data_IF_041602480252
#
_entry.id   IF_041602480252
#
_cell.length_a   1.000
_cell.length_b   1.000
_cell.length_c   1.000
_cell.angle_alpha   90.00
_cell.angle_beta   90.00
_cell.angle_gamma   90.00
#
_symmetry.space_group_name_H-M   'P 1'
#
loop_
_entity.id
_entity.type
_entity.pdbx_description
1 polymer ?
#
# COMPACT_ATOMS: atom_id res chain seq x y z
N UNK A 1 -14.17 -12.33 -6.93
CA UNK A 1 -14.16 -13.12 -5.42
C UNK A 1 -15.75 -13.42 -5.73
N UNK A 2 -15.65 -14.73 -5.18
CA UNK A 2 -16.80 -15.76 -5.09
C UNK A 2 -17.14 -15.62 -3.75
N UNK A 3 -18.11 -15.20 -2.87
CA UNK A 3 -19.00 -15.47 -1.75
C UNK A 3 -20.15 -15.53 -1.54
N UNK A 4 -20.60 -16.82 -1.13
CA UNK A 4 -21.62 -17.20 -0.72
C UNK A 4 -22.39 -16.03 0.32
N UNK A 5 -22.28 -15.38 1.32
CA UNK A 5 -22.70 -14.06 2.02
C UNK A 5 -23.01 -12.99 1.09
N UNK A 6 -22.51 -12.11 0.50
CA UNK A 6 -22.50 -11.68 -0.73
C UNK A 6 -23.78 -11.79 -1.87
N UNK A 7 -23.40 -13.28 -2.12
CA UNK A 7 -24.57 -13.51 -3.32
C UNK A 7 -25.81 -13.72 -2.21
N UNK A 8 -26.15 -13.90 -0.96
CA UNK A 8 -26.95 -14.19 -0.29
C UNK A 8 -27.76 -12.33 0.17
N UNK A 9 -26.76 -11.60 -0.05
CA UNK A 9 -27.44 -10.75 0.14
C UNK A 9 -27.82 -9.59 -0.23
N UNK A 10 -26.92 -10.01 -2.12
CA UNK A 10 -27.69 -9.72 -3.14
C UNK A 10 -29.37 -10.39 -3.59
N UNK A 11 -29.32 -11.18 -3.06
CA UNK A 11 -30.66 -11.62 -3.47
C UNK A 11 -31.18 -11.25 -2.08
N UNK A 12 -31.65 -11.21 -1.26
CA UNK A 12 -32.29 -9.90 -0.17
C UNK A 12 -32.50 -8.86 -0.67
N UNK A 13 -31.88 -7.98 -1.25
CA UNK A 13 -31.79 -7.08 -1.63
C UNK A 13 -32.64 -6.94 -3.13
N UNK A 14 -32.72 -7.67 -3.64
CA UNK A 14 -33.10 -8.07 -4.87
C UNK A 14 -34.92 -8.39 -4.43
N UNK A 15 -35.35 -9.42 -3.86
CA UNK A 15 -36.64 -10.16 -3.13
C UNK A 15 -37.35 -8.48 -2.20
N UNK A 16 -36.22 -7.62 -1.38
CA UNK A 16 -36.99 -6.36 -0.92
C UNK A 16 -37.46 -5.60 -2.00
N UNK A 17 -36.74 -5.29 -2.93
CA UNK A 17 -37.06 -4.24 -4.50
C UNK A 17 -38.13 -5.18 -5.37
N UNK A 18 -38.62 -6.32 -4.89
CA UNK A 18 -39.37 -6.92 -5.56
C UNK A 18 -41.00 -7.36 -5.07
N UNK A 19 -40.55 -7.08 -3.81
CA UNK A 19 -41.95 -7.82 -2.97
C UNK A 19 -42.28 -6.00 -1.68
N UNK A 20 -41.65 -5.36 -1.62
CA UNK A 20 -41.53 -4.29 -0.56
C UNK A 20 -40.94 -2.90 -1.49
N UNK A 21 -41.09 -2.96 -2.75
CA UNK A 21 -40.74 -1.61 -2.87
C UNK A 21 -41.05 -0.18 -2.11
N UNK A 22 -42.34 0.07 -1.98
CA UNK A 22 -42.69 1.21 -0.91
C UNK A 22 -41.68 1.20 0.45
N UNK A 23 -40.98 0.29 0.71
CA UNK A 23 -40.19 0.46 2.47
C UNK A 23 -38.65 0.92 2.20
N UNK A 24 -38.80 2.05 1.65
CA UNK A 24 -37.09 2.58 1.27
C UNK A 24 -36.09 2.39 2.57
N UNK A 25 -36.61 2.07 4.00
CA UNK A 25 -36.13 1.88 5.02
C UNK A 25 -35.44 0.50 5.14
N UNK A 26 -35.74 -0.74 4.31
CA UNK A 26 -34.98 -2.12 4.28
C UNK A 26 -34.54 -1.97 3.07
N UNK A 27 -34.80 -1.17 2.09
CA UNK A 27 -33.88 -1.31 0.54
C UNK A 27 -32.63 -0.15 0.80
N UNK A 28 -32.84 0.83 1.74
CA UNK A 28 -31.53 1.29 2.18
C UNK A 28 -30.48 0.27 3.32
N UNK A 29 -31.21 -0.49 4.20
CA UNK A 29 -30.63 -1.05 5.11
C UNK A 29 -29.83 -1.88 4.16
N UNK A 30 -30.57 -2.70 3.44
CA UNK A 30 -29.95 -4.05 2.47
C UNK A 30 -28.61 -3.47 1.55
N UNK A 31 -28.72 -1.88 0.99
CA UNK A 31 -27.81 -1.69 0.28
C UNK A 31 -26.61 -1.41 0.99
N UNK A 32 -27.19 -0.65 2.52
CA UNK A 32 -25.66 -0.94 2.98
C UNK A 32 -24.97 -1.42 3.33
N UNK A 33 -25.63 -2.87 3.59
CA UNK A 33 -25.05 -3.72 4.00
C UNK A 33 -24.06 -4.96 2.76
N UNK A 34 -24.58 -4.25 2.10
CA UNK A 34 -23.59 -4.84 0.62
C UNK A 34 -22.13 -4.11 0.27
N UNK A 35 -22.72 -2.95 0.52
CA UNK A 35 -21.10 -1.68 0.75
C UNK A 35 -20.43 -1.86 1.72
N UNK A 36 -20.83 -2.52 2.96
CA UNK A 36 -20.23 -2.80 4.07
C UNK A 36 -19.72 -3.94 3.59
N UNK A 37 -20.02 -5.31 3.05
CA UNK A 37 -19.66 -6.61 2.71
C UNK A 37 -18.65 -6.50 0.96
N UNK A 38 -18.53 -5.11 0.95
CA UNK A 38 -16.85 -4.41 0.29
C UNK A 38 -17.68 -4.21 -1.72
N UNK A 39 -19.09 -4.74 -2.19
CA UNK A 39 -19.51 -4.45 -3.28
C UNK A 39 -19.09 -2.68 -3.73
N UNK A 40 -18.87 -2.46 -4.77
CA UNK A 40 -18.79 -1.27 -5.27
C UNK A 40 -19.96 -0.61 -5.85
N UNK A 41 -20.42 0.92 -5.59
CA UNK A 41 -21.23 1.19 -6.06
C UNK A 41 -22.18 0.99 -7.50
N UNK A 42 -21.09 0.93 -8.43
CA UNK A 42 -21.26 0.55 -9.78
C UNK A 42 -21.77 -0.74 -9.73
N UNK A 43 -21.15 -1.36 -9.19
CA UNK A 43 -21.68 -2.97 -8.96
C UNK A 43 -22.96 -3.08 -8.44
N UNK A 44 -22.99 -2.46 -7.63
CA UNK A 44 -24.53 -2.66 -6.81
C UNK A 44 -25.83 -1.64 -7.82
N UNK A 45 -25.35 -0.70 -8.35
CA UNK A 45 -26.08 -0.19 -9.55
C UNK A 45 -27.00 -1.27 -10.54
N UNK A 46 -25.30 -2.03 -11.19
CA UNK A 46 -25.41 -2.93 -12.07
C UNK A 46 -25.85 -4.21 -11.88
N UNK A 47 -26.37 -4.59 -10.21
CA UNK A 47 -27.32 -5.97 -10.25
C UNK A 47 -28.56 -5.00 -9.65
N UNK A 48 -28.65 -3.87 -9.11
CA UNK A 48 -30.49 -3.53 -9.15
C UNK A 48 -30.76 -3.13 -11.08
N UNK A 49 -30.03 -3.01 -11.93
CA UNK A 49 -30.79 -2.75 -12.73
C UNK A 49 -30.72 -3.82 -13.82
N UNK A 50 -30.12 -4.91 -13.41
CA UNK A 50 -30.31 -6.38 -14.27
C UNK A 50 -30.86 -7.34 -13.63
N UNK A 51 -31.72 -6.70 -12.18
CA UNK A 51 -32.29 -7.72 -11.38
C UNK A 51 -32.29 -9.21 -11.24
N UNK A 52 -30.52 -8.90 -11.20
CA UNK A 52 -29.82 -10.32 -11.82
C UNK A 52 -28.79 -10.64 -10.12
N UNK A 53 -28.51 -11.17 -9.50
CA UNK A 53 -27.51 -11.31 -8.41
C UNK A 53 -26.04 -11.77 -9.42
N UNK A 54 -24.83 -11.39 -9.08
CA UNK A 54 -23.56 -11.60 -9.37
C UNK A 54 -22.87 -12.45 -8.82
N UNK A 55 -22.85 -13.67 -9.24
CA UNK A 55 -21.90 -14.40 -8.87
C UNK A 55 -20.22 -14.86 -8.24
N UNK A 56 -19.96 -13.56 -9.06
CA UNK A 56 -18.40 -12.91 -9.01
C UNK A 56 -18.34 -11.15 -8.49
N UNK A 57 -17.49 -11.01 -8.01
CA UNK A 57 -17.58 -9.74 -7.53
C UNK A 57 -16.00 -9.32 -7.38
N UNK A 58 -15.64 -8.32 -8.26
CA UNK A 58 -14.18 -7.33 -8.79
C UNK A 58 -13.94 -6.80 -7.12
N UNK A 59 -12.79 -6.90 -6.67
CA UNK A 59 -12.37 -6.14 -5.84
C UNK A 59 -10.66 -5.26 -7.13
N UNK A 60 -11.02 -4.09 -6.90
CA UNK A 60 -10.42 -3.37 -7.21
C UNK A 60 -9.13 -2.37 -6.21
N UNK A 61 -8.06 -2.37 -6.76
CA UNK A 61 -6.92 -1.60 -5.99
C UNK A 61 -7.35 -0.28 -5.64
N UNK A 62 -7.02 0.20 -4.68
CA UNK A 62 -7.08 1.68 -4.98
C UNK A 62 -6.03 2.60 -4.85
N UNK A 63 -4.89 1.52 -5.47
CA UNK A 63 -3.49 2.37 -5.41
C UNK A 63 -3.56 1.64 -7.41
N UNK A 64 -1.92 2.22 -7.63
CA UNK A 64 -1.61 1.94 -8.83
C UNK A 64 -0.11 1.89 -8.36
N UNK A 65 0.69 0.88 -9.48
CA UNK A 65 2.10 0.84 -9.20
C UNK A 65 2.19 -0.79 -9.74
N UNK A 66 3.43 -1.13 -9.52
CA UNK A 66 3.85 -2.77 -9.73
C UNK A 66 3.25 -3.67 -8.27
N UNK A 67 2.92 -4.79 -8.86
CA UNK A 67 2.39 -5.63 -8.00
C UNK A 67 3.39 -6.78 -7.56
N UNK A 68 3.41 -7.07 -6.60
CA UNK A 68 4.30 -8.00 -5.60
C UNK A 68 3.59 -8.93 -5.27
N UNK A 69 4.21 -10.23 -4.72
CA UNK A 69 3.43 -10.90 -3.60
C UNK A 69 3.77 -10.55 -3.00
N UNK A 70 2.26 -10.88 -1.52
CA UNK A 70 2.23 -10.54 -0.36
C UNK A 70 3.34 -11.10 0.28
N UNK A 71 4.73 -10.52 0.77
CA UNK A 71 5.98 -10.91 1.37
C UNK A 71 5.57 -11.56 2.57
N UNK A 72 5.69 -12.29 2.89
CA UNK A 72 5.44 -13.90 3.85
C UNK A 72 4.05 -14.24 4.45
N UNK A 73 4.08 -15.48 3.73
CA UNK A 73 4.07 -16.63 4.69
C UNK A 73 4.88 -17.99 4.49
N UNK A 74 6.03 -17.23 4.57
CA UNK A 74 6.92 -18.23 4.85
C UNK A 74 7.89 -18.12 5.93
N UNK A 75 6.48 -19.31 7.23
CA UNK A 75 6.99 -19.96 8.38
C UNK A 75 8.81 -19.84 8.65
N UNK A 76 9.39 -19.12 8.43
CA UNK A 76 10.99 -19.00 8.28
C UNK A 76 10.99 -18.42 9.88
N UNK A 77 10.91 -19.10 11.12
CA UNK A 77 11.40 -18.22 12.46
C UNK A 77 13.16 -17.97 12.50
N UNK A 78 13.45 -17.38 11.55
CA UNK A 78 14.47 -16.49 12.28
C UNK A 78 14.28 -15.00 11.80
N UNK A 79 13.64 -14.26 12.78
CA UNK A 79 13.48 -13.26 13.05
C UNK A 79 14.65 -12.48 14.01
N UNK A 80 15.80 -11.67 13.10
CA UNK A 80 16.77 -11.26 13.60
C UNK A 80 16.19 -9.51 13.85
N UNK A 81 15.83 -9.03 15.02
CA UNK A 81 15.15 -7.89 15.33
C UNK A 81 15.87 -6.97 14.79
N UNK A 82 16.49 -6.30 13.79
CA UNK A 82 17.26 -5.44 13.45
C UNK A 82 17.88 -5.15 11.67
N UNK A 83 17.38 -6.53 10.65
CA UNK A 83 17.73 -6.18 9.42
C UNK A 83 16.23 -5.42 8.65
N UNK A 84 16.72 -4.90 7.82
CA UNK A 84 15.65 -4.09 6.87
C UNK A 84 15.74 -5.70 6.12
N UNK A 85 14.13 -6.07 6.15
CA UNK A 85 13.67 -6.92 5.29
C UNK A 85 13.83 -6.56 3.92
N UNK A 86 15.19 -7.60 3.56
CA UNK A 86 15.33 -7.23 2.01
C UNK A 86 13.83 -7.77 1.07
N UNK A 87 13.22 -6.73 0.45
CA UNK A 87 12.44 -7.05 -0.03
C UNK A 87 12.79 -7.76 -1.52
N UNK A 88 13.03 -9.06 -1.50
CA UNK A 88 13.52 -9.83 -2.83
C UNK A 88 12.17 -9.30 -3.87
N UNK A 89 13.08 -8.34 -4.72
CA UNK A 89 12.38 -8.08 -5.72
C UNK A 89 12.12 -9.47 -6.91
N UNK A 90 11.52 -10.68 -6.13
CA UNK A 90 11.96 -11.92 -7.27
C UNK A 90 10.61 -12.02 -8.20
N UNK A 91 10.98 -11.73 -9.78
CA UNK A 91 9.87 -11.65 -10.64
C UNK A 91 9.18 -13.90 -10.56
N UNK A 92 8.68 -14.02 -9.05
CA UNK A 92 8.10 -15.30 -9.18
C UNK A 92 6.47 -15.16 -9.18
N UNK A 93 6.15 -16.33 -10.02
CA UNK A 93 4.85 -16.19 -10.17
C UNK A 93 3.65 -16.06 -9.02
N UNK A 94 2.45 -15.01 -8.83
CA UNK A 94 1.65 -14.95 -7.29
C UNK A 94 1.24 -16.18 -7.35
N UNK A 95 1.40 -16.62 -5.90
CA UNK A 95 1.01 -17.99 -5.32
C UNK A 95 -0.60 -18.23 -5.24
N UNK A 96 -1.44 -17.21 -5.58
CA UNK A 96 -2.63 -17.02 -5.35
C UNK A 96 -2.56 -17.29 -6.64
N UNK A 97 -3.59 -18.72 -7.42
CA UNK A 97 -4.41 -18.90 -8.41
C UNK A 97 -5.53 -18.46 -8.38
N UNK A 98 -6.51 -18.59 -9.55
CA UNK A 98 -7.94 -18.76 -9.82
C UNK A 98 -8.13 -19.58 -9.10
N UNK A 99 -9.29 -19.71 -8.75
CA UNK A 99 -9.89 -21.23 -7.76
C UNK A 99 -9.57 -21.06 -6.07
N UNK A 100 -8.59 -20.81 -6.01
CA UNK A 100 -8.20 -20.61 -4.49
C UNK A 100 -9.00 -19.95 -3.21
N UNK A 101 -9.32 -20.47 -2.17
CA UNK A 101 -9.96 -19.50 -0.99
C UNK A 101 -8.59 -18.87 -0.28
N UNK A 102 -9.44 -17.75 -0.15
CA UNK A 102 -9.20 -16.51 0.82
C UNK A 102 -9.64 -16.44 1.73
N UNK A 103 -9.01 -15.71 2.87
CA UNK A 103 -9.32 -15.21 3.80
C UNK A 103 -9.77 -13.74 3.86
N UNK A 104 -10.89 -13.78 5.01
CA UNK A 104 -11.09 -12.01 4.97
C UNK A 104 -9.79 -11.37 5.93
N UNK A 105 -9.56 -10.36 5.59
CA UNK A 105 -8.26 -9.65 6.00
C UNK A 105 -6.88 -10.17 5.60
N UNK A 106 -7.08 -11.01 5.04
CA UNK A 106 -5.70 -11.88 4.49
C UNK A 106 -5.16 -11.12 3.44
N UNK A 107 -4.01 -10.73 3.06
CA UNK A 107 -2.78 -9.91 1.82
C UNK A 107 -3.01 -10.76 0.96
N UNK A 108 -3.39 -10.06 -0.66
CA UNK A 108 -3.29 -10.74 -1.27
C UNK A 108 -1.88 -10.45 -2.14
N UNK A 109 -1.74 -9.51 -2.47
CA UNK A 109 -0.80 -9.11 -2.95
C UNK A 109 -0.20 -7.28 -2.19
N UNK A 110 0.75 -6.74 -2.72
CA UNK A 110 1.54 -5.92 -2.67
C UNK A 110 1.74 -4.23 -3.62
N UNK A 111 0.94 -3.32 -3.35
CA UNK A 111 1.31 -2.86 -4.68
C UNK A 111 2.14 -1.48 -4.46
N UNK A 112 3.65 -1.38 -5.29
CA UNK A 112 4.77 -0.94 -4.83
C UNK A 112 4.38 0.33 -6.00
N UNK A 113 4.65 1.52 -5.64
CA UNK A 113 5.03 2.60 -6.65
C UNK A 113 6.52 3.11 -6.51
N UNK A 114 6.96 2.87 -7.41
CA UNK A 114 8.74 3.44 -7.20
C UNK A 114 9.26 4.39 -7.46
N UNK A 115 7.57 5.38 -8.30
CA UNK A 115 7.93 6.74 -8.62
C UNK A 115 7.65 7.72 -7.42
N UNK A 116 7.48 7.38 -6.24
CA UNK A 116 7.26 8.07 -4.91
C UNK A 116 8.22 7.06 -3.84
N UNK A 117 9.65 7.73 -3.85
CA UNK A 117 10.20 7.05 -2.52
C UNK A 117 10.83 8.02 -2.19
N UNK A 118 11.46 7.42 -0.73
CA UNK A 118 12.32 8.11 0.15
C UNK A 118 13.75 7.55 0.72
N UNK A 119 15.12 8.34 0.55
CA UNK A 119 15.90 8.21 0.91
C UNK A 119 15.74 8.49 2.20
N UNK A 120 16.17 7.54 3.22
CA UNK A 120 16.43 7.37 4.83
C UNK A 120 18.22 7.70 4.86
N UNK A 121 18.31 9.02 5.75
CA UNK A 121 19.45 9.49 6.13
C UNK A 121 19.47 8.76 7.74
N UNK A 122 20.79 8.38 8.27
CA UNK A 122 21.04 8.49 9.45
C UNK A 122 22.52 9.58 10.05
N UNK A 123 22.06 10.47 10.69
CA UNK A 123 22.28 11.95 11.09
C UNK A 123 23.16 11.32 12.61
N UNK A 124 24.23 11.87 12.79
CA UNK A 124 24.83 12.21 14.58
C UNK A 124 24.52 12.99 15.18
N UNK A 125 24.17 12.65 16.27
CA UNK A 125 23.98 13.68 17.29
C UNK A 125 23.77 15.21 17.27
N UNK A 126 25.21 15.25 16.88
CA UNK A 126 26.22 16.53 16.86
C UNK A 126 25.52 17.38 15.78
N UNK A 127 25.08 16.86 14.76
CA UNK A 127 24.65 17.50 13.60
C UNK A 127 23.45 17.83 13.59
N UNK A 128 22.28 17.45 14.82
CA UNK A 128 20.86 17.32 14.46
C UNK A 128 20.25 18.62 14.73
N UNK A 129 21.02 19.72 15.24
CA UNK A 129 20.31 21.25 15.99
C UNK A 129 20.55 21.59 14.30
N UNK A 130 21.21 21.37 13.03
CA UNK A 130 21.30 22.44 11.85
C UNK A 130 20.03 21.80 10.76
N UNK A 131 19.63 20.49 11.21
CA UNK A 131 19.08 20.29 10.02
C UNK A 131 17.08 20.36 10.39
N UNK A 132 16.80 21.06 9.51
CA UNK A 132 15.21 21.12 9.92
C UNK A 132 14.09 20.90 8.77
N UNK A 133 13.36 20.58 8.82
CA UNK A 133 12.05 20.17 7.96
C UNK A 133 12.29 21.45 6.39
N UNK A 134 12.08 20.58 5.55
CA UNK A 134 12.24 21.06 4.32
C UNK A 134 13.46 21.94 3.96
N UNK A 135 14.60 21.42 4.37
CA UNK A 135 15.92 21.95 3.60
C UNK A 135 16.30 21.18 2.80
N UNK A 136 17.02 21.67 2.14
CA UNK A 136 18.19 20.79 0.41
C UNK A 136 18.27 19.44 0.66
N UNK A 137 18.39 18.77 0.24
CA UNK A 137 18.69 17.54 0.06
C UNK A 137 19.38 17.08 -1.18
N UNK A 138 20.24 17.29 -1.30
CA UNK A 138 21.10 16.57 -2.45
C UNK A 138 21.39 15.15 -2.59
N UNK A 139 21.39 14.10 -3.31
CA UNK A 139 20.93 12.89 -2.97
C UNK A 139 22.15 12.40 -4.09
N UNK A 140 23.09 11.62 -3.71
CA UNK A 140 23.83 10.88 -4.71
C UNK A 140 24.11 8.97 -4.97
N UNK A 141 23.50 8.42 -5.70
CA UNK A 141 23.92 6.92 -5.70
C UNK A 141 24.78 6.62 -5.64
N UNK A 142 25.06 5.63 -4.88
CA UNK A 142 26.70 5.20 -4.57
C UNK A 142 26.61 4.50 -5.86
N UNK A 143 26.00 3.58 -6.77
CA UNK A 143 26.36 2.46 -7.89
C UNK A 143 26.66 3.81 -9.32
N UNK A 144 26.08 5.22 -8.96
CA UNK A 144 26.34 5.77 -10.21
C UNK A 144 26.57 7.32 -10.01
N UNK A 145 27.50 7.34 -9.31
CA UNK A 145 27.64 9.11 -8.88
C UNK A 145 27.65 10.16 -9.70
N UNK A 146 27.83 9.68 -11.03
CA UNK A 146 27.14 10.86 -12.01
C UNK A 146 25.88 11.54 -12.02
N UNK A 147 25.02 10.87 -11.00
CA UNK A 147 23.31 11.15 -11.26
C UNK A 147 23.32 11.58 -9.74
N UNK A 148 22.79 13.39 -9.78
CA UNK A 148 22.23 14.04 -8.81
C UNK A 148 20.87 13.82 -8.35
N UNK A 149 20.07 13.52 -7.40
CA UNK A 149 18.96 13.83 -7.22
C UNK A 149 18.90 14.36 -6.33
N UNK A 150 17.27 15.84 -6.25
CA UNK A 150 17.14 16.64 -5.36
C UNK A 150 15.86 16.28 -4.78
N UNK A 151 16.06 16.72 -3.22
CA UNK A 151 15.09 16.47 -1.93
C UNK A 151 14.81 17.73 -1.20
N UNK A 152 13.54 16.89 -0.19
CA UNK A 152 13.45 18.15 0.37
C UNK A 152 13.76 16.89 2.13
N UNK A 153 13.58 17.80 3.03
CA UNK A 153 13.66 17.04 4.39
C UNK A 153 12.10 16.69 4.88
N UNK A 154 11.60 16.09 4.67
CA UNK A 154 10.29 15.16 4.95
C UNK A 154 9.86 15.08 6.30
N UNK A 155 10.35 14.30 7.29
CA UNK A 155 10.43 14.19 8.39
C UNK A 155 11.38 13.95 9.10
N UNK A 156 11.58 14.02 10.30
CA UNK A 156 12.86 14.01 11.02
C UNK A 156 12.03 12.77 12.39
N UNK A 157 12.73 11.66 13.02
CA UNK A 157 12.17 11.40 13.85
C UNK A 157 12.36 11.73 15.14
N UNK A 158 11.57 12.00 16.15
CA UNK A 158 12.23 12.52 17.10
C UNK A 158 12.97 12.09 18.61
N UNK A 159 13.11 10.47 18.03
CA UNK A 159 13.60 9.52 18.68
C UNK A 159 15.29 9.25 18.21
N UNK A 160 16.10 8.80 19.16
CA UNK A 160 17.70 8.39 18.40
C UNK A 160 17.62 6.71 18.57
N UNK A 161 17.93 6.31 17.80
CA UNK A 161 18.40 5.40 17.72
C UNK A 161 19.39 4.32 18.78
N UNK A 162 19.28 3.74 20.20
CA UNK A 162 20.55 3.37 20.83
C UNK A 162 21.38 2.95 20.69
N UNK A 163 21.32 2.34 19.63
CA UNK A 163 22.89 1.20 19.03
C UNK A 163 24.02 2.04 18.45
N UNK A 164 23.27 3.22 17.63
CA UNK A 164 24.00 4.16 16.71
C UNK A 164 23.91 5.45 17.40
N UNK A 165 23.17 5.91 18.32
CA UNK A 165 23.37 7.31 18.80
C UNK A 165 23.11 8.10 17.32
N UNK A 166 22.08 7.60 16.25
CA UNK A 166 21.96 8.43 15.40
C UNK A 166 20.50 8.48 15.24
N UNK A 167 19.83 10.03 14.27
CA UNK A 167 18.58 10.31 14.20
C UNK A 167 18.15 10.07 12.94
N UNK A 168 17.09 9.08 12.39
CA UNK A 168 16.45 9.31 11.22
C UNK A 168 16.05 10.29 10.36
N UNK A 169 16.40 10.55 9.46
CA UNK A 169 15.50 11.76 8.63
C UNK A 169 15.18 11.00 7.43
N UNK A 170 14.12 11.45 7.12
CA UNK A 170 13.15 11.09 6.08
C UNK A 170 13.33 12.25 4.83
N UNK A 171 14.00 12.01 3.71
CA UNK A 171 14.41 13.02 2.41
C UNK A 171 13.09 11.98 1.57
N UNK A 172 12.35 12.98 1.17
CA UNK A 172 11.44 12.56 -0.50
C UNK A 172 11.95 13.55 -1.20
N UNK A 173 12.55 12.77 -2.25
CA UNK A 173 12.34 12.62 -4.07
C UNK A 173 11.44 12.13 -5.12
N UNK A 174 11.69 13.22 -6.04
CA UNK A 174 10.51 12.86 -7.28
C UNK A 174 11.93 11.13 -7.86
N UNK A 175 11.04 10.41 -8.06
CA UNK A 175 11.88 8.68 -8.56
C UNK A 175 10.99 8.61 -10.22
N UNK A 176 10.00 9.78 -10.53
CA UNK A 176 9.47 9.19 -11.65
C UNK A 176 10.03 9.02 -12.75
N UNK A 177 10.96 9.28 -13.16
CA UNK A 177 12.11 8.56 -14.14
C UNK A 177 12.16 7.03 -13.87
N UNK A 178 12.28 6.61 -12.68
CA UNK A 178 12.20 5.40 -12.61
C UNK A 178 14.05 4.97 -12.05
N UNK A 179 14.65 5.98 -12.00
CA UNK A 179 16.57 6.40 -12.06
C UNK A 179 16.83 5.37 -11.13
N UNK A 180 16.30 5.37 -9.76
CA UNK A 180 16.51 4.82 -8.46
C UNK A 180 15.97 3.58 -8.28
N UNK A 181 16.31 2.64 -8.23
CA UNK A 181 15.29 1.30 -7.53
C UNK A 181 15.42 1.30 -6.03
N UNK A 182 14.85 1.09 -5.51
CA UNK A 182 14.55 0.60 -4.06
C UNK A 182 15.31 0.04 -3.35
N UNK A 183 16.14 0.46 -1.78
CA UNK A 183 16.67 -0.60 -1.56
C UNK A 183 18.41 0.05 -1.76
N UNK A 184 18.85 0.66 -2.41
CA UNK A 184 19.71 1.60 -2.96
C UNK A 184 20.55 2.16 -2.21
N UNK A 185 21.48 2.02 -1.34
CA UNK A 185 22.69 3.10 -0.60
C UNK A 185 23.02 4.59 -1.45
N UNK A 186 22.30 5.61 -0.62
CA UNK A 186 22.45 6.89 -1.22
C UNK A 186 23.56 7.66 -0.19
N UNK A 187 24.26 8.63 -0.96
CA UNK A 187 24.98 9.63 0.03
C UNK A 187 24.21 10.57 -0.33
N UNK A 188 23.92 11.63 1.01
CA UNK A 188 23.13 12.76 0.99
C UNK A 188 24.35 13.95 1.36
N UNK A 189 23.98 15.25 0.73
CA UNK A 189 24.76 16.04 1.27
C UNK A 189 23.62 17.47 1.50
N UNK A 190 23.35 17.76 2.92
CA UNK A 190 21.77 18.56 3.04
C UNK A 190 22.46 20.15 3.40
N UNK A 191 21.41 21.11 2.97
CA UNK A 191 22.07 22.26 2.82
C UNK A 191 21.12 22.98 4.06
N UNK A 192 21.49 23.36 5.14
CA UNK A 192 20.69 24.08 6.06
C UNK A 192 20.73 25.70 5.75
N UNK A 193 19.80 26.50 5.55
CA UNK A 193 19.33 27.75 5.66
C UNK A 193 19.71 28.55 6.75
#
# INVERSE_FOLDING_TARGET
IYSPELLTAQQNLLFVLKNDAGNSSFINTAKQKLLLLGISNDQLQQVIATQKPSFTIAVYSKYSGHIHEAAGIMNNSNTNPGGMKDIALVTEELPLKEGMYIQKGQTIFSVYNPSRVWALLNIFADNQSTIKREDAVELTSETNPGETFFGRVDFIEPFFRKENKTLSVRVFFDNSKLKLPGGRQVKAKISSR
#
